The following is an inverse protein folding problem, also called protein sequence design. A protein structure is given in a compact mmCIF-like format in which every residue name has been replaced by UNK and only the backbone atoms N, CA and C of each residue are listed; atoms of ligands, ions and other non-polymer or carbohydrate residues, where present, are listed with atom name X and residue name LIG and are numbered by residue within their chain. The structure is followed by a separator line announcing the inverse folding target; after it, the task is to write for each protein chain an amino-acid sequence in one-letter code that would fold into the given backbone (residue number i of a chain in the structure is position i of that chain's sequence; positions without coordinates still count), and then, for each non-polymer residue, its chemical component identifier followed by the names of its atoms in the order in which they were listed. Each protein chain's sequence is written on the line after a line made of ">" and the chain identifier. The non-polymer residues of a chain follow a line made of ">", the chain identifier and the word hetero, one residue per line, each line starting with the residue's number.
data_IF_329187300530
#
_entry.id   IF_329187300530
#
_cell.length_a   1.000
_cell.length_b   1.000
_cell.length_c   1.000
_cell.angle_alpha   90.00
_cell.angle_beta   90.00
_cell.angle_gamma   90.00
#
_symmetry.space_group_name_H-M   'P 1'
#
loop_
_entity.id
_entity.type
_entity.pdbx_description
1 polymer ?
#
# COMPACT_ATOMS: atom_id res chain seq x y z
N UNK A 1 20.00 -30.97 -16.88
CA UNK A 1 19.75 -29.70 -15.60
C UNK A 1 18.37 -29.88 -15.17
N UNK A 2 17.99 -30.00 -13.84
CA UNK A 2 16.63 -29.80 -13.58
C UNK A 2 16.15 -28.57 -13.33
N UNK A 3 15.33 -27.91 -13.58
CA UNK A 3 14.96 -26.46 -13.10
C UNK A 3 14.50 -26.81 -11.60
N UNK A 4 14.49 -26.34 -11.00
CA UNK A 4 14.68 -26.63 -9.67
C UNK A 4 13.43 -25.55 -9.38
N UNK A 5 12.30 -25.55 -8.60
CA UNK A 5 11.09 -25.01 -8.73
C UNK A 5 11.15 -23.90 -7.84
N UNK A 6 12.51 -23.27 -7.42
CA UNK A 6 13.01 -22.08 -7.13
C UNK A 6 14.32 -20.98 -7.63
N UNK A 7 14.12 -21.51 -8.61
CA UNK A 7 15.13 -20.71 -9.32
C UNK A 7 14.89 -19.16 -9.07
N UNK A 8 15.70 -18.08 -9.19
CA UNK A 8 15.67 -16.72 -9.32
C UNK A 8 14.22 -16.18 -9.44
N UNK A 9 13.82 -16.90 -10.81
CA UNK A 9 12.44 -16.04 -11.26
C UNK A 9 11.41 -17.27 -10.50
N UNK A 10 11.66 -18.25 -9.91
CA UNK A 10 10.45 -18.68 -9.24
C UNK A 10 10.14 -18.10 -7.53
N UNK A 11 11.51 -17.42 -6.86
CA UNK A 11 11.28 -16.78 -5.94
C UNK A 11 10.61 -15.70 -6.25
N UNK A 12 11.47 -14.88 -6.83
CA UNK A 12 10.56 -13.46 -8.04
C UNK A 12 8.98 -13.78 -7.38
N UNK A 13 8.82 -14.39 -8.54
CA UNK A 13 7.33 -15.28 -9.07
C UNK A 13 6.72 -14.74 -7.67
N UNK A 14 6.88 -15.66 -6.89
CA UNK A 14 5.78 -16.10 -5.73
C UNK A 14 6.11 -15.55 -4.70
N UNK A 15 7.52 -14.04 -4.69
CA UNK A 15 7.02 -13.18 -3.82
C UNK A 15 6.32 -12.02 -4.31
N UNK A 16 6.04 -11.94 -5.65
CA UNK A 16 5.04 -10.81 -6.18
C UNK A 16 3.59 -11.42 -6.53
N UNK A 17 3.75 -12.76 -6.52
CA UNK A 17 2.23 -13.23 -6.15
C UNK A 17 1.45 -12.82 -4.89
N UNK A 18 2.40 -13.13 -3.40
CA UNK A 18 2.01 -13.08 -2.29
C UNK A 18 1.67 -11.23 -2.12
N UNK A 19 2.52 -10.81 -2.67
CA UNK A 19 2.73 -8.92 -2.97
C UNK A 19 0.97 -8.78 -2.97
N UNK A 20 0.89 -9.39 -4.19
CA UNK A 20 -0.54 -8.66 -5.28
C UNK A 20 -1.50 -9.53 -4.43
N UNK A 21 -1.34 -10.66 -3.64
CA UNK A 21 -2.65 -10.97 -2.93
C UNK A 21 -2.52 -10.46 -1.82
N UNK A 22 -1.93 -10.40 -1.09
CA UNK A 22 -1.96 -9.26 0.24
C UNK A 22 -2.83 -7.71 0.00
N UNK A 23 -2.03 -7.03 -1.04
CA UNK A 23 -2.97 -5.95 -1.37
C UNK A 23 -4.31 -6.20 -1.74
N UNK A 24 -4.72 -7.26 -2.91
CA UNK A 24 -6.04 -7.49 -2.90
C UNK A 24 -7.09 -7.83 -1.84
N UNK A 25 -6.39 -8.69 -0.79
CA UNK A 25 -6.92 -8.58 1.20
C UNK A 25 -7.17 -7.64 1.36
N UNK A 26 -6.07 -6.50 1.28
CA UNK A 26 -6.38 -5.57 2.45
C UNK A 26 -7.57 -4.72 1.61
N UNK A 27 -7.21 -4.52 0.59
CA UNK A 27 -8.16 -3.34 -0.17
C UNK A 27 -9.42 -3.77 -0.32
N UNK A 28 -9.88 -5.20 -0.33
CA UNK A 28 -10.98 -6.11 -0.32
C UNK A 28 -11.81 -6.08 0.80
N UNK A 29 -10.98 -5.79 2.61
CA UNK A 29 -11.46 -5.45 3.73
C UNK A 29 -12.30 -4.14 3.44
N UNK A 30 -12.22 -3.52 2.65
CA UNK A 30 -12.67 -1.91 2.39
C UNK A 30 -14.22 -1.53 2.06
N UNK A 31 -14.51 -3.00 0.89
CA UNK A 31 -15.52 -3.19 0.55
C UNK A 31 -16.96 -3.17 1.31
N UNK A 32 -18.17 -2.71 0.74
CA UNK A 32 -19.24 -1.78 1.73
C UNK A 32 -19.04 -1.17 2.68
N UNK A 33 -17.87 -0.56 3.14
CA UNK A 33 -17.87 -0.28 3.83
C UNK A 33 -18.28 1.61 3.63
N UNK A 34 -19.16 2.37 4.43
CA UNK A 34 -18.56 3.91 4.14
C UNK A 34 -17.63 4.69 4.74
N UNK A 35 -17.70 5.76 4.45
CA UNK A 35 -16.67 7.05 4.61
C UNK A 35 -15.91 7.04 5.72
N UNK A 36 -17.19 7.14 6.63
CA UNK A 36 -16.46 7.38 8.68
C UNK A 36 -16.35 6.17 8.86
N UNK A 37 -16.63 4.55 8.23
CA UNK A 37 -16.11 3.07 8.76
C UNK A 37 -14.64 3.24 8.40
N UNK A 38 -14.31 3.78 7.07
CA UNK A 38 -12.65 3.47 7.06
C UNK A 38 -12.07 4.67 7.43
N UNK A 39 -12.49 6.42 7.79
CA UNK A 39 -11.62 7.08 8.75
C UNK A 39 -11.73 7.09 9.94
N UNK A 40 -12.86 6.42 10.58
CA UNK A 40 -12.78 6.42 12.80
C UNK A 40 -11.39 6.48 12.83
N UNK A 41 -10.76 6.17 13.91
CA UNK A 41 -9.70 6.00 14.64
C UNK A 41 -10.22 4.40 15.04
N UNK A 42 -8.96 3.52 14.43
CA UNK A 42 -9.34 2.23 15.47
C UNK A 42 -7.94 2.12 16.52
N UNK A 43 -7.22 3.04 16.83
CA UNK A 43 -6.34 2.60 17.49
C UNK A 43 -6.39 4.23 18.36
N UNK A 44 -5.36 4.71 19.57
CA UNK A 44 -5.31 5.77 20.54
C UNK A 44 -4.28 6.36 19.68
N UNK A 45 -4.00 6.26 18.51
CA UNK A 45 -2.36 7.44 17.91
C UNK A 45 -3.39 7.53 16.81
N UNK A 46 -4.90 6.92 16.47
CA UNK A 46 -5.39 7.83 15.27
C UNK A 46 -5.28 6.78 14.25
N UNK A 47 -5.01 6.04 14.26
CA UNK A 47 -4.69 4.75 12.80
C UNK A 47 -6.03 4.68 12.71
N UNK A 48 -5.71 4.60 11.25
CA UNK A 48 -7.74 4.76 10.44
C UNK A 48 -7.33 3.50 9.19
N UNK A 49 -8.38 2.50 8.70
CA UNK A 49 -8.36 1.59 7.57
C UNK A 49 -7.77 2.13 6.61
N UNK A 50 -8.39 3.78 5.88
CA UNK A 50 -7.56 4.77 4.68
C UNK A 50 -5.89 4.69 5.26
N UNK A 51 -5.47 5.31 6.35
CA UNK A 51 -4.18 5.15 6.98
C UNK A 51 -3.37 3.97 6.66
N UNK A 52 -3.88 2.98 7.27
CA UNK A 52 -3.10 1.51 6.93
C UNK A 52 -2.81 1.10 5.51
N UNK A 53 -3.81 1.49 4.35
CA UNK A 53 -3.50 1.76 3.33
C UNK A 53 -2.62 2.75 2.76
N UNK A 54 -3.05 3.59 2.96
CA UNK A 54 -1.81 4.54 2.77
C UNK A 54 -0.05 4.59 3.55
N UNK A 55 0.05 3.85 4.40
CA UNK A 55 1.36 3.27 5.06
C UNK A 55 1.69 2.31 4.03
N UNK A 56 0.63 1.18 3.69
CA UNK A 56 1.26 0.18 2.94
C UNK A 56 2.12 0.79 1.43
N UNK A 57 1.23 1.46 0.88
CA UNK A 57 1.39 2.06 -0.40
C UNK A 57 2.74 2.79 -0.37
N UNK A 58 3.08 3.66 0.54
CA UNK A 58 4.21 4.49 0.98
C UNK A 58 5.38 3.55 1.43
N UNK A 59 5.14 2.42 1.90
CA UNK A 59 6.15 1.26 2.20
C UNK A 59 6.64 0.45 1.01
N UNK A 60 5.60 0.12 -0.25
CA UNK A 60 5.91 -0.32 -1.20
C UNK A 60 6.98 0.42 -1.88
N UNK A 61 6.71 1.99 -2.22
CA UNK A 61 6.75 2.98 -3.31
C UNK A 61 8.01 3.73 -2.58
N UNK A 62 8.43 3.33 -1.59
CA UNK A 62 9.88 4.03 -1.06
C UNK A 62 10.91 2.37 -1.09
N UNK A 63 10.73 1.46 -0.19
CA UNK A 63 11.55 0.11 -0.46
C UNK A 63 11.44 -0.25 -1.69
N UNK A 64 10.63 -1.07 -2.78
CA UNK A 64 10.41 -1.64 -4.16
C UNK A 64 10.75 -0.51 -4.98
N UNK A 65 10.38 0.81 -5.15
CA UNK A 65 11.01 1.66 -5.93
C UNK A 65 12.26 2.59 -5.46
N UNK A 66 12.27 3.65 -4.58
CA UNK A 66 13.13 4.37 -3.91
C UNK A 66 14.50 3.65 -3.60
N UNK A 67 14.38 3.05 -2.96
CA UNK A 67 15.70 2.18 -2.39
C UNK A 67 16.83 1.44 -3.72
N UNK A 68 15.81 1.19 -4.73
CA UNK A 68 16.03 0.48 -5.61
C UNK A 68 16.25 1.69 -6.76
N UNK A 69 15.94 2.55 -7.04
CA UNK A 69 16.70 3.75 -7.69
C UNK A 69 15.18 3.53 -9.03
N UNK A 70 14.18 3.10 -8.90
CA UNK A 70 13.24 3.31 -9.58
C UNK A 70 11.59 3.80 -8.69
N UNK A 71 11.78 5.94 -8.32
CA UNK A 71 11.19 6.46 -7.69
C UNK A 71 9.56 6.07 -8.80
N UNK A 72 8.62 5.72 -7.93
CA UNK A 72 7.54 6.26 -8.61
C UNK A 72 7.00 7.99 -9.41
N UNK A 73 5.90 7.59 -10.13
CA UNK A 73 5.79 9.06 -10.87
C UNK A 73 4.56 9.72 -9.62
N UNK A 74 4.27 9.52 -8.56
CA UNK A 74 3.39 10.16 -7.27
C UNK A 74 3.84 10.68 -6.45
N UNK A 75 3.76 11.88 -6.06
CA UNK A 75 4.40 12.66 -4.94
C UNK A 75 3.62 12.21 -3.72
N UNK A 76 3.96 12.16 -2.75
CA UNK A 76 3.54 11.47 -1.44
C UNK A 76 3.77 12.60 -0.44
N UNK A 77 2.79 13.73 0.26
CA UNK A 77 2.87 14.95 0.77
C UNK A 77 3.59 14.61 1.94
N UNK A 78 3.36 13.55 2.90
CA UNK A 78 4.10 13.14 4.04
C UNK A 78 5.12 12.94 4.11
N UNK A 79 5.59 12.42 2.30
CA UNK A 79 7.07 12.36 2.80
C UNK A 79 7.91 13.62 2.15
N UNK A 80 7.00 14.04 1.34
CA UNK A 80 7.82 15.27 1.17
C UNK A 80 7.99 16.58 2.05
N UNK A 81 7.07 16.63 3.06
CA UNK A 81 6.84 17.68 4.38
C UNK A 81 7.76 17.05 5.39
N UNK A 82 7.85 15.66 5.60
CA UNK A 82 8.89 14.93 6.34
C UNK A 82 7.45 14.26 7.56
N UNK A 83 6.15 14.84 7.58
CA UNK A 83 5.19 14.47 8.77
C UNK A 83 5.16 12.80 8.91
N UNK A 84 5.81 12.21 7.26
CA UNK A 84 5.93 10.86 7.68
C UNK A 84 6.00 10.07 9.33
N UNK A 85 7.28 11.23 9.57
CA UNK A 85 8.21 10.55 10.79
C UNK A 85 7.31 10.93 12.16
N UNK A 86 6.14 11.56 12.04
CA UNK A 86 5.40 11.95 13.31
C UNK A 86 4.01 10.97 13.01
N UNK A 87 4.34 10.33 11.90
CA UNK A 87 2.89 9.11 11.57
C UNK A 87 1.90 9.67 11.16
N UNK A 88 2.08 10.71 10.01
CA UNK A 88 0.87 11.54 8.63
C UNK A 88 0.37 9.93 8.24
N UNK A 89 0.88 9.02 7.94
CA UNK A 89 0.99 8.24 6.94
C UNK A 89 -0.15 7.21 7.66
N UNK A 90 -0.42 6.97 8.63
CA UNK A 90 -1.61 6.28 9.83
C UNK A 90 -2.73 6.77 9.64
N UNK A 91 -2.90 7.69 8.88
CA UNK A 91 -4.40 8.22 9.27
C UNK A 91 -4.59 9.14 7.88
N UNK A 92 -5.82 9.28 6.97
CA UNK A 92 -5.84 9.77 6.04
C UNK A 92 -6.92 11.31 6.88
N UNK A 93 -6.22 12.29 6.02
CA UNK A 93 -7.11 13.77 6.43
C UNK A 93 -8.47 13.97 5.43
N UNK A 94 -8.91 14.48 6.25
CA UNK A 94 -10.42 14.74 5.47
C UNK A 94 -10.47 15.25 4.23
N UNK A 95 -9.27 16.09 3.55
CA UNK A 95 -8.82 16.61 2.11
C UNK A 95 -8.44 15.30 1.24
N UNK A 96 -8.14 13.95 2.10
CA UNK A 96 -7.24 13.07 1.08
C UNK A 96 -8.88 12.07 0.80
N UNK A 97 -9.07 12.31 -0.47
CA UNK A 97 -10.12 11.27 -1.10
C UNK A 97 -10.02 9.89 -0.79
N UNK A 98 -10.80 9.18 -0.22
CA UNK A 98 -10.66 7.47 -0.43
C UNK A 98 -10.40 6.70 -1.58
N UNK A 99 -10.91 7.79 -2.44
CA UNK A 99 -10.59 7.11 -4.41
C UNK A 99 -8.59 7.24 -4.57
N UNK A 100 -8.67 9.01 -4.16
CA UNK A 100 -6.99 8.99 -4.31
C UNK A 100 -6.02 8.12 -3.70
N UNK A 101 -6.28 7.58 -2.42
CA UNK A 101 -5.52 6.87 -1.49
C UNK A 101 -5.67 5.79 -2.00
N UNK A 102 -6.31 5.08 -2.29
CA UNK A 102 -6.77 3.46 -3.24
C UNK A 102 -5.96 3.63 -4.41
N UNK A 103 -6.10 4.84 -5.09
CA UNK A 103 -4.86 4.95 -6.47
C UNK A 103 -3.58 5.34 -6.31
N UNK A 104 -2.66 5.46 -5.38
CA UNK A 104 -1.39 5.06 -5.04
C UNK A 104 -1.20 3.47 -4.66
N UNK A 105 -2.19 2.36 -4.56
CA UNK A 105 -2.00 1.52 -4.17
C UNK A 105 -3.02 0.29 -4.98
N UNK A 106 -2.71 0.39 -6.42
CA UNK A 106 -3.72 -0.63 -7.09
C UNK A 106 -3.82 -2.05 -6.87
N UNK A 107 -4.94 -2.43 -6.80
CA UNK A 107 -5.61 -3.94 -6.96
C UNK A 107 -4.93 -4.34 -9.11
N UNK A 108 -3.60 -4.83 -9.20
CA UNK A 108 -3.66 -5.64 -10.53
C UNK A 108 -4.20 -7.11 -10.60
N UNK A 109 -5.21 -6.91 -11.55
CA UNK A 109 -5.80 -7.74 -12.14
C UNK A 109 -4.72 -9.33 -12.06
N UNK A 110 -4.84 -10.34 -11.46
CA UNK A 110 -3.79 -11.28 -11.34
C UNK A 110 -3.95 -12.04 -12.64
N UNK A 111 -2.85 -12.15 -14.02
CA UNK A 111 -2.88 -13.02 -14.53
C UNK A 111 -3.79 -14.55 -14.48
N UNK A 112 -4.73 -15.49 -15.21
CA UNK A 112 -4.99 -16.27 -14.43
C UNK A 112 -3.96 -17.29 -14.95
#
# INVERSE_FOLDING_TARGET
>A
MANSPHGRGGVTADLTHYLQRTREHVVGTLDGLDDYAVRRPMTPTGTNLLGLVKHLASGELGYLGDCVGRPAPVALPWMDDGSVWDGADMWAKPEESREWILDLWPVMPMPG
#
